data_IF_644560768634
#
_entry.id   IF_644560768634
#
_cell.length_a   1.000
_cell.length_b   1.000
_cell.length_c   1.000
_cell.angle_alpha   90.00
_cell.angle_beta   90.00
_cell.angle_gamma   90.00
#
_symmetry.space_group_name_H-M   'P 1'
#
loop_
_entity.id
_entity.type
_entity.pdbx_description
1 polymer ?
#
# COMPACT_ATOMS: atom_id res chain seq x y z
N UNK A 1 -9.49 -1.79 -23.10
CA UNK A 1 -8.22 -1.18 -21.90
C UNK A 1 -7.49 -2.46 -22.11
N UNK A 2 -7.64 -3.59 -21.49
CA UNK A 2 -7.41 -4.76 -21.24
C UNK A 2 -5.11 -4.82 -21.79
N UNK A 3 -4.33 -4.74 -21.31
CA UNK A 3 -3.02 -4.57 -22.40
C UNK A 3 -2.61 -3.06 -22.59
N UNK A 4 -3.54 -2.18 -22.52
CA UNK A 4 -2.84 -0.93 -23.02
C UNK A 4 -2.73 -0.11 -21.80
N UNK A 5 -1.83 0.89 -22.12
CA UNK A 5 -1.35 1.83 -20.96
C UNK A 5 -2.04 2.90 -20.99
N UNK A 6 -2.69 3.37 -19.60
CA UNK A 6 -3.38 4.80 -19.19
C UNK A 6 -2.61 5.42 -18.73
N UNK A 7 -3.15 6.84 -18.92
CA UNK A 7 -1.52 7.71 -19.00
C UNK A 7 -1.28 7.58 -17.98
N UNK A 8 0.31 7.91 -17.67
CA UNK A 8 1.39 7.78 -17.02
C UNK A 8 1.17 8.64 -15.64
N UNK A 9 1.29 8.27 -14.35
CA UNK A 9 1.79 9.42 -13.03
C UNK A 9 3.44 9.52 -13.29
N UNK A 10 3.57 11.14 -13.64
CA UNK A 10 5.07 11.57 -13.06
C UNK A 10 4.96 12.39 -12.14
N UNK A 11 6.38 12.15 -11.07
CA UNK A 11 6.16 13.18 -10.31
C UNK A 11 6.25 14.71 -10.49
N UNK A 12 6.29 15.80 -9.95
CA UNK A 12 6.52 17.00 -10.39
C UNK A 12 7.67 17.15 -9.80
N UNK A 13 8.16 17.17 -8.50
CA UNK A 13 9.44 17.36 -8.03
C UNK A 13 10.22 15.91 -7.97
N UNK A 14 11.99 15.93 -7.71
CA UNK A 14 12.42 15.07 -8.12
C UNK A 14 12.43 14.72 -5.93
N UNK A 15 12.37 13.68 -6.16
CA UNK A 15 12.66 12.60 -5.09
C UNK A 15 13.21 13.35 -3.51
N UNK A 16 13.02 13.51 -2.13
CA UNK A 16 14.16 13.92 -1.44
C UNK A 16 14.28 12.96 -0.22
N UNK A 17 14.91 12.67 0.40
CA UNK A 17 15.48 11.66 1.88
C UNK A 17 14.72 11.65 2.40
N UNK A 18 14.02 13.07 3.01
CA UNK A 18 13.14 13.05 3.72
C UNK A 18 11.57 12.20 3.41
N UNK A 19 11.26 11.68 2.23
CA UNK A 19 10.40 11.22 1.94
C UNK A 19 10.63 9.66 2.01
N UNK A 20 11.83 9.28 2.14
CA UNK A 20 12.03 7.66 2.77
C UNK A 20 11.84 8.12 4.15
N UNK A 21 12.08 8.88 4.71
CA UNK A 21 12.41 8.76 6.18
C UNK A 21 10.35 8.99 6.40
N UNK A 22 9.79 9.63 6.05
CA UNK A 22 8.05 9.86 6.03
C UNK A 22 7.89 8.14 5.98
N UNK A 23 8.06 7.83 4.94
CA UNK A 23 7.82 6.26 4.02
C UNK A 23 8.25 5.39 5.43
N UNK A 24 9.09 5.03 5.98
CA UNK A 24 9.45 4.07 6.98
C UNK A 24 9.06 4.43 8.45
N UNK A 25 8.77 5.34 8.90
CA UNK A 25 8.02 6.21 9.57
C UNK A 25 6.72 5.33 9.46
N UNK A 26 5.85 5.92 8.72
CA UNK A 26 4.25 5.03 8.39
C UNK A 26 4.28 3.83 8.41
N UNK A 27 5.71 3.09 7.82
CA UNK A 27 5.41 1.57 7.57
C UNK A 27 6.32 0.71 8.92
N UNK A 28 6.48 1.82 10.02
CA UNK A 28 6.90 1.24 11.10
C UNK A 28 8.16 0.45 11.01
N UNK A 29 9.14 0.86 9.83
CA UNK A 29 10.11 0.28 8.87
C UNK A 29 11.57 0.77 9.90
N UNK A 30 11.98 0.70 10.69
CA UNK A 30 12.96 1.41 11.54
C UNK A 30 14.39 1.15 11.15
N UNK A 31 14.80 1.24 9.71
CA UNK A 31 16.01 0.48 9.02
C UNK A 31 17.03 1.79 8.75
N UNK A 32 18.13 1.79 9.62
CA UNK A 32 18.58 2.87 9.11
C UNK A 32 19.47 3.48 7.62
N UNK A 33 19.18 1.91 7.02
CA UNK A 33 19.91 2.51 5.54
C UNK A 33 18.87 3.35 4.66
N UNK A 34 17.80 3.81 5.53
CA UNK A 34 16.68 4.86 4.61
C UNK A 34 16.78 6.10 5.06
N UNK A 35 17.24 6.39 6.15
CA UNK A 35 17.17 7.05 7.22
C UNK A 35 18.08 8.25 8.13
N UNK A 36 19.19 6.99 8.08
CA UNK A 36 20.55 7.41 8.88
C UNK A 36 21.76 7.71 7.59
N UNK A 37 22.04 9.04 7.71
CA UNK A 37 22.93 9.23 6.51
C UNK A 37 24.18 8.63 6.94
N UNK A 38 24.91 8.88 8.10
CA UNK A 38 26.40 8.38 8.29
C UNK A 38 26.46 6.67 8.32
N UNK A 39 25.22 5.90 9.37
CA UNK A 39 25.19 4.03 8.87
C UNK A 39 24.98 4.41 6.89
N UNK A 40 24.04 5.13 6.21
CA UNK A 40 24.14 4.59 5.12
C UNK A 40 25.64 5.14 3.75
N UNK A 41 26.06 5.86 4.77
CA UNK A 41 27.40 6.35 4.20
C UNK A 41 28.59 4.98 3.70
N UNK A 42 28.37 4.45 5.15
CA UNK A 42 29.38 3.50 5.70
C UNK A 42 28.91 2.31 4.52
N UNK A 43 27.96 2.03 4.08
CA UNK A 43 27.08 0.90 3.73
C UNK A 43 27.19 0.74 2.59
N UNK A 44 26.96 -0.83 1.70
CA UNK A 44 26.86 -0.97 -0.20
C UNK A 44 26.44 0.04 -0.52
N UNK A 45 25.48 1.28 -0.63
CA UNK A 45 25.27 2.43 -1.70
C UNK A 45 25.76 3.37 -1.39
N UNK A 46 26.45 3.80 -0.29
CA UNK A 46 27.58 4.64 -0.11
C UNK A 46 26.28 6.30 0.20
N UNK A 47 25.37 6.14 0.19
CA UNK A 47 24.25 7.14 0.96
C UNK A 47 22.41 6.46 0.82
N UNK A 48 21.54 7.16 1.62
CA UNK A 48 20.16 6.93 1.81
C UNK A 48 20.09 5.89 0.39
N UNK A 49 19.20 5.20 0.90
CA UNK A 49 18.39 4.72 -0.57
C UNK A 49 16.80 4.03 -0.07
N UNK A 50 15.77 4.44 -0.80
CA UNK A 50 14.47 4.15 -0.64
C UNK A 50 14.41 2.34 0.16
N UNK A 51 13.42 2.57 0.85
CA UNK A 51 12.77 0.95 1.26
C UNK A 51 12.59 -0.12 -0.50
N UNK A 52 12.73 -0.76 -0.35
CA UNK A 52 11.64 -1.74 -1.72
C UNK A 52 10.78 -2.05 -2.21
N UNK A 53 9.67 -1.38 -0.99
CA UNK A 53 8.13 -1.33 -0.82
C UNK A 53 7.92 0.59 -1.18
N UNK A 54 8.69 1.47 -0.91
CA UNK A 54 8.93 2.82 -1.62
C UNK A 54 8.13 3.09 -2.84
N UNK A 55 8.55 2.02 -4.09
CA UNK A 55 7.72 2.91 -5.51
C UNK A 55 6.18 2.85 -5.47
N UNK A 56 5.12 2.04 -4.48
CA UNK A 56 4.33 2.64 -4.17
C UNK A 56 3.78 3.97 -3.85
N UNK A 57 4.39 4.47 -3.01
CA UNK A 57 4.10 5.94 -2.47
C UNK A 57 4.17 7.10 -3.32
N UNK A 58 4.66 6.54 -4.54
CA UNK A 58 4.72 7.58 -6.07
C UNK A 58 3.44 7.33 -6.41
N UNK A 59 2.32 6.19 -6.51
CA UNK A 59 0.99 6.00 -7.39
C UNK A 59 0.19 6.75 -6.64
N UNK A 60 -0.95 6.75 -7.30
CA UNK A 60 -2.04 8.27 -7.01
C UNK A 60 -3.15 7.33 -6.63
N UNK A 61 -3.04 6.08 -6.85
CA UNK A 61 -4.03 5.27 -6.60
C UNK A 61 -3.59 3.97 -5.39
N UNK A 62 -3.08 4.43 -4.45
CA UNK A 62 -2.30 3.36 -3.30
C UNK A 62 -2.37 1.52 -4.18
N UNK A 63 -1.25 2.38 -6.15
CA UNK A 63 -1.28 0.89 -6.24
C UNK A 63 -2.67 -0.10 -6.50
N UNK A 64 -3.78 0.97 -6.96
CA UNK A 64 -5.02 0.03 -7.22
C UNK A 64 -5.56 0.63 -8.75
N UNK A 65 -4.81 1.66 -9.42
CA UNK A 65 -5.21 2.51 -10.20
C UNK A 65 -5.48 1.50 -11.88
N UNK A 66 -4.48 0.88 -11.86
CA UNK A 66 -5.30 0.01 -13.11
C UNK A 66 -5.84 -1.58 -12.89
N UNK A 67 -5.94 -1.46 -12.15
CA UNK A 67 -7.02 -2.67 -11.38
C UNK A 67 -8.25 -2.13 -10.85
N UNK A 68 -8.52 -0.84 -11.54
CA UNK A 68 -10.04 -0.42 -10.93
C UNK A 68 -10.60 0.18 -11.72
N UNK A 69 -10.41 0.24 -13.63
CA UNK A 69 -10.37 0.61 -14.83
C UNK A 69 -12.18 0.27 -14.93
N UNK A 70 -12.95 1.09 -15.45
CA UNK A 70 -14.27 1.02 -15.86
C UNK A 70 -14.96 1.25 -14.35
N UNK A 71 -16.25 1.44 -14.76
CA UNK A 71 -17.71 2.04 -13.69
C UNK A 71 -18.40 0.84 -14.05
N UNK A 72 -18.21 0.22 -12.22
CA UNK A 72 -19.24 -0.60 -11.66
C UNK A 72 -20.36 -0.07 -10.91
N UNK A 73 -21.55 0.51 -11.30
CA UNK A 73 -22.38 1.05 -10.81
C UNK A 73 -22.49 0.29 -8.87
N UNK A 74 -23.16 1.26 -8.21
CA UNK A 74 -23.27 1.08 -6.65
C UNK A 74 -21.78 -0.13 -5.93
N UNK A 75 -21.14 -0.39 -6.44
CA UNK A 75 -19.77 -0.90 -6.02
C UNK A 75 -18.88 -0.23 -5.27
N UNK A 76 -18.39 -0.96 -4.21
CA UNK A 76 -17.28 -0.72 -3.56
C UNK A 76 -15.95 -1.16 -3.83
N UNK A 77 -14.99 -1.03 -3.71
CA UNK A 77 -13.34 -1.58 -4.18
C UNK A 77 -12.92 -1.79 -2.75
N UNK A 78 -12.56 -3.03 -2.35
CA UNK A 78 -11.38 -3.18 -1.55
C UNK A 78 -10.29 -3.96 -2.41
N UNK A 79 -8.68 -3.66 -2.17
CA UNK A 79 -7.77 -4.30 -1.94
C UNK A 79 -7.24 -5.51 -1.70
N UNK A 80 -7.08 -6.46 -2.92
CA UNK A 80 -7.18 -7.89 -3.06
C UNK A 80 -6.25 -8.80 -2.50
N UNK A 81 -5.07 -7.75 -3.01
CA UNK A 81 -3.20 -8.36 -3.10
C UNK A 81 -2.71 -7.90 -3.71
N UNK A 82 -0.97 -7.86 -4.14
CA UNK A 82 -0.67 -7.30 -4.83
C UNK A 82 0.95 -8.66 -5.05
N UNK A 83 1.42 -8.65 -6.51
CA UNK A 83 1.97 -9.34 -6.73
C UNK A 83 3.61 -8.44 -6.84
N UNK A 84 4.84 -8.44 -6.70
CA UNK A 84 5.91 -7.61 -7.06
C UNK A 84 6.95 -8.42 -7.58
N UNK A 85 7.82 -7.67 -8.87
CA UNK A 85 9.08 -7.96 -9.56
C UNK A 85 9.77 -6.85 -9.42
N UNK A 86 10.82 -7.15 -8.53
CA UNK A 86 12.09 -5.52 -9.14
C UNK A 86 13.19 -6.61 -9.76
N UNK A 87 13.72 -5.41 -10.49
CA UNK A 87 14.55 -5.64 -11.61
C UNK A 87 15.58 -5.03 -11.41
N UNK A 88 15.85 -4.59 -10.07
CA UNK A 88 17.65 -4.24 -9.81
C UNK A 88 17.66 -3.18 -9.66
N UNK A 89 17.45 -1.57 -9.86
CA UNK A 89 17.67 -0.37 -10.03
C UNK A 89 17.33 0.04 -8.61
N UNK A 90 17.84 0.83 -8.01
CA UNK A 90 17.40 1.48 -6.50
C UNK A 90 16.72 2.78 -6.38
N UNK A 91 16.39 3.21 -5.88
CA UNK A 91 15.63 4.13 -5.96
C UNK A 91 16.04 5.34 -4.90
N UNK A 92 16.29 6.86 -5.19
CA UNK A 92 17.29 7.14 -4.48
C UNK A 92 17.25 9.20 -4.31
N UNK A 93 17.14 9.80 -3.09
CA UNK A 93 16.63 11.17 -3.32
C UNK A 93 17.77 11.96 -4.46
N UNK A 94 16.72 12.95 -5.23
CA UNK A 94 17.04 13.45 -6.85
C UNK A 94 16.62 12.57 -7.84
N UNK A 95 15.90 11.27 -7.83
CA UNK A 95 15.29 10.49 -8.78
C UNK A 95 13.71 11.39 -8.92
N UNK A 96 13.13 11.27 -10.38
CA UNK A 96 12.55 11.47 -10.75
C UNK A 96 11.80 10.29 -11.38
N UNK A 97 10.51 9.35 -10.47
CA UNK A 97 9.92 8.50 -10.89
C UNK A 97 8.49 8.56 -12.17
N UNK A 98 8.29 7.80 -12.78
CA UNK A 98 7.51 7.21 -13.55
C UNK A 98 6.69 6.24 -13.35
N UNK A 99 5.12 6.11 -13.07
CA UNK A 99 4.02 5.21 -12.97
C UNK A 99 3.76 4.55 -14.26
N UNK A 100 3.87 3.99 -15.03
CA UNK A 100 3.16 3.66 -16.10
C UNK A 100 1.90 2.45 -15.70
N UNK A 101 0.53 2.73 -15.69
CA UNK A 101 -0.26 1.62 -15.49
C UNK A 101 -1.13 1.24 -16.90
N UNK A 102 -1.07 -0.22 -16.77
CA UNK A 102 -1.55 -0.89 -17.72
C UNK A 102 -2.59 -2.05 -16.88
N UNK A 103 -4.19 -2.09 -17.37
CA UNK A 103 -4.71 -2.68 -17.23
C UNK A 103 -4.48 -4.31 -17.72
N UNK A 104 -4.88 -5.53 -16.81
CA UNK A 104 -4.00 -6.43 -17.55
C UNK A 104 -5.05 -7.48 -17.53
N UNK A 105 -6.20 -7.88 -16.21
CA UNK A 105 -6.96 -8.27 -16.57
C UNK A 105 -8.08 -8.46 -15.53
N UNK A 106 -9.68 -9.44 -15.76
CA UNK A 106 -10.41 -9.16 -14.62
C UNK A 106 -11.49 -10.41 -14.75
N UNK A 107 -12.05 -11.16 -13.61
CA UNK A 107 -12.66 -12.31 -13.69
C UNK A 107 -13.74 -12.29 -12.81
N UNK A 108 -15.33 -12.45 -12.91
CA UNK A 108 -16.70 -12.24 -12.36
C UNK A 108 -16.53 -13.74 -11.21
N UNK A 109 -16.87 -13.73 -10.13
CA UNK A 109 -17.22 -14.92 -9.40
C UNK A 109 -18.25 -14.68 -8.62
N UNK A 110 -18.87 -15.99 -8.37
CA UNK A 110 -19.41 -16.07 -7.22
C UNK A 110 -18.92 -16.12 -6.13
N UNK A 111 -19.15 -15.05 -4.66
CA UNK A 111 -18.42 -15.40 -3.34
C UNK A 111 -19.42 -15.61 -1.83
N UNK A 112 -18.93 -15.90 -1.43
CA UNK A 112 -20.07 -15.76 -0.41
C UNK A 112 -20.06 -14.75 0.61
N UNK A 113 -19.02 -13.53 -0.03
CA UNK A 113 -19.15 -12.29 0.72
C UNK A 113 -19.93 -11.85 0.17
N UNK A 114 -20.15 -11.39 -1.02
CA UNK A 114 -21.61 -10.35 -1.87
C UNK A 114 -21.73 -10.92 -2.84
N UNK A 115 -21.55 -12.10 -3.38
CA UNK A 115 -22.41 -12.52 -4.66
C UNK A 115 -21.47 -12.77 -5.60
N UNK A 116 -22.02 -12.01 -6.66
CA UNK A 116 -21.28 -11.81 -7.97
C UNK A 116 -20.27 -10.64 -7.96
N UNK A 117 -18.94 -11.04 -8.02
CA UNK A 117 -17.63 -10.26 -7.82
C UNK A 117 -16.54 -9.94 -8.68
N UNK A 118 -16.00 -8.99 -8.78
CA UNK A 118 -15.36 -8.61 -9.84
C UNK A 118 -14.19 -8.82 -9.48
N UNK A 119 -13.30 -9.83 -9.53
CA UNK A 119 -11.76 -9.46 -9.28
C UNK A 119 -10.63 -8.70 -10.61
N UNK A 120 -10.62 -7.55 -10.47
CA UNK A 120 -9.81 -6.77 -11.66
C UNK A 120 -8.09 -7.06 -11.28
N UNK A 121 -7.14 -7.02 -11.79
CA UNK A 121 -5.80 -6.81 -11.91
C UNK A 121 -4.96 -5.67 -13.19
N UNK A 122 -4.10 -5.31 -12.08
CA UNK A 122 -3.52 -4.37 -13.36
C UNK A 122 -1.93 -3.72 -13.08
N UNK A 123 -0.79 -3.79 -13.70
CA UNK A 123 0.07 -3.48 -13.66
C UNK A 123 0.78 -1.86 -13.12
N UNK A 124 1.03 -1.52 -12.46
CA UNK A 124 2.36 -0.42 -11.85
C UNK A 124 3.46 -0.55 -12.63
N UNK A 125 3.57 -0.15 -13.59
CA UNK A 125 5.23 -0.28 -13.82
C UNK A 125 5.99 1.17 -13.36
N UNK A 126 7.01 1.04 -12.32
CA UNK A 126 7.50 1.85 -12.39
C UNK A 126 8.94 1.84 -13.11
N UNK A 127 9.70 3.58 -13.26
CA UNK A 127 10.74 3.78 -14.04
C UNK A 127 11.23 4.99 -13.22
N UNK A 128 12.80 5.01 -13.49
CA UNK A 128 13.41 6.26 -12.95
C UNK A 128 13.04 7.17 -14.67
N UNK A 129 13.67 8.36 -13.89
CA UNK A 129 14.11 9.56 -15.28
C UNK A 129 15.54 8.88 -16.01
N UNK A 130 15.91 8.05 -16.24
CA UNK A 130 16.54 7.45 -17.14
C UNK A 130 15.72 6.38 -17.78
N UNK A 131 14.54 6.04 -17.70
CA UNK A 131 14.07 5.06 -18.27
C UNK A 131 14.23 3.41 -17.25
N UNK A 132 14.87 3.66 -16.50
CA UNK A 132 15.43 2.04 -15.92
C UNK A 132 14.68 1.57 -15.20
N UNK A 133 14.22 0.15 -15.21
CA UNK A 133 12.70 -0.37 -15.26
C UNK A 133 13.02 -1.15 -13.25
N UNK A 134 12.58 -0.36 -12.41
CA UNK A 134 12.45 -0.55 -11.42
C UNK A 134 12.04 -1.43 -10.66
N UNK A 135 10.73 -1.34 -10.90
CA UNK A 135 9.99 -2.71 -10.44
C UNK A 135 8.71 -2.80 -11.53
N UNK A 136 7.51 -3.61 -11.04
CA UNK A 136 6.42 -3.65 -11.58
C UNK A 136 5.64 -4.46 -10.37
N UNK A 137 4.14 -3.76 -9.57
CA UNK A 137 3.26 -4.16 -8.97
C UNK A 137 2.08 -4.61 -9.74
N UNK A 138 1.81 -5.82 -9.63
CA UNK A 138 0.56 -6.49 -10.54
C UNK A 138 -0.46 -6.11 -8.74
N UNK A 139 -1.48 -5.28 -9.14
CA UNK A 139 -2.50 -5.12 -8.01
C UNK A 139 -3.28 -5.72 -8.19
N UNK A 140 -4.70 -6.26 -7.30
CA UNK A 140 -5.82 -7.19 -7.45
C UNK A 140 -6.76 -6.31 -6.42
N UNK A 141 -7.52 -5.69 -7.45
CA UNK A 141 -8.82 -5.15 -6.44
C UNK A 141 -9.79 -6.15 -6.63
N UNK A 142 -11.20 -6.14 -5.53
CA UNK A 142 -11.94 -6.80 -4.98
C UNK A 142 -13.26 -6.20 -5.66
N UNK A 143 -14.56 -6.06 -6.58
CA UNK A 143 -15.26 -4.75 -6.64
C UNK A 143 -16.37 -5.67 -6.47
N UNK A 144 -17.29 -5.11 -5.47
CA UNK A 144 -18.85 -5.66 -4.97
C UNK A 144 -19.67 -4.83 -4.93
N UNK A 145 -21.24 -5.11 -4.81
CA UNK A 145 -22.10 -4.48 -4.98
C UNK A 145 -22.27 -4.22 -3.19
N UNK A 146 -22.19 -3.08 -2.34
CA UNK A 146 -22.46 -3.41 -1.02
C UNK A 146 -23.56 -3.76 -0.53
N UNK A 147 -24.44 -3.41 -1.22
CA UNK A 147 -26.22 -4.10 -0.41
C UNK A 147 -25.64 -5.52 -0.20
N UNK A 148 -25.51 -6.38 -1.45
CA UNK A 148 -25.54 -7.97 -1.45
C UNK A 148 -24.48 -8.51 -0.04
N UNK A 149 -23.16 -7.59 -0.19
CA UNK A 149 -22.42 -7.64 1.17
C UNK A 149 -22.95 -7.46 2.64
N UNK A 150 -23.60 -6.31 2.44
CA UNK A 150 -24.31 -6.10 4.10
C UNK A 150 -25.69 -7.16 3.82
N UNK A 151 -26.40 -7.60 2.62
CA UNK A 151 -27.16 -8.60 2.89
C UNK A 151 -26.75 -9.72 3.47
N UNK A 152 -25.85 -10.19 2.76
CA UNK A 152 -25.37 -11.47 2.88
C UNK A 152 -24.50 -11.75 4.46
N UNK A 153 -24.06 -10.49 5.14
CA UNK A 153 -23.81 -10.59 6.21
C UNK A 153 -22.60 -11.87 6.70
N UNK A 154 -21.70 -11.52 5.50
CA UNK A 154 -20.24 -12.79 5.99
C UNK A 154 -19.34 -12.52 6.95
N UNK A 155 -19.76 -11.01 6.57
CA UNK A 155 -18.61 -10.90 7.88
C UNK A 155 -19.25 -9.85 9.34
N UNK A 156 -19.32 -10.94 10.48
CA UNK A 156 -20.18 -10.36 11.01
C UNK A 156 -19.21 -8.86 11.72
N UNK A 157 -20.12 -8.10 12.45
CA UNK A 157 -19.12 -6.82 12.97
C UNK A 157 -18.68 -6.88 14.17
N UNK A 158 -16.94 -6.32 14.53
CA UNK A 158 -16.06 -6.74 15.29
C UNK A 158 -16.33 -5.02 16.08
N UNK A 159 -16.14 -5.59 17.71
CA UNK A 159 -15.57 -4.25 18.49
C UNK A 159 -14.21 -4.27 18.48
N UNK A 160 -13.58 -2.94 18.15
CA UNK A 160 -11.88 -2.27 18.73
C UNK A 160 -11.79 -3.29 19.41
N UNK A 161 -10.56 -3.64 19.21
CA UNK A 161 -9.92 -4.48 20.76
C UNK A 161 -9.68 -3.67 21.91
N UNK A 162 -9.60 -3.42 23.15
CA UNK A 162 -9.28 -2.65 24.35
C UNK A 162 -8.20 -3.66 24.84
N UNK A 163 -7.07 -3.09 24.90
CA UNK A 163 -5.45 -3.54 24.92
C UNK A 163 -5.28 -3.04 26.62
N UNK A 164 -4.62 -3.99 26.97
CA UNK A 164 -4.33 -3.88 28.30
C UNK A 164 -2.66 -3.59 28.48
N UNK A 165 -2.30 -2.68 29.66
CA UNK A 165 -0.87 -2.28 29.65
C UNK A 165 0.30 -3.35 29.30
N UNK A 166 0.07 -4.70 29.57
CA UNK A 166 0.81 -5.83 29.19
C UNK A 166 0.91 -6.18 28.50
N UNK A 167 -0.10 -6.06 27.59
CA UNK A 167 -0.41 -6.97 26.07
C UNK A 167 0.38 -5.52 25.00
N UNK A 168 0.03 -3.95 25.38
CA UNK A 168 0.55 -3.22 24.81
C UNK A 168 2.45 -3.31 25.07
N UNK A 169 2.69 -3.74 25.78
CA UNK A 169 4.24 -3.67 26.07
C UNK A 169 5.20 -4.98 25.51
N UNK A 170 3.97 -5.90 25.49
CA UNK A 170 4.12 -7.16 24.88
C UNK A 170 4.18 -6.86 23.12
N UNK A 171 3.66 -6.56 22.78
CA UNK A 171 3.56 -5.73 21.27
C UNK A 171 5.28 -5.17 20.96
N UNK A 172 5.20 -3.95 21.46
CA UNK A 172 6.41 -3.32 22.16
C UNK A 172 7.59 -4.04 21.72
N UNK A 173 7.67 -5.08 22.86
CA UNK A 173 8.82 -5.68 23.24
C UNK A 173 9.28 -6.80 22.12
N UNK A 174 8.10 -7.02 20.79
CA UNK A 174 8.23 -7.66 19.59
C UNK A 174 8.85 -6.81 18.52
N UNK A 175 8.36 -5.77 18.82
CA UNK A 175 8.80 -4.38 17.57
C UNK A 175 10.14 -4.60 17.68
N UNK A 176 11.02 -4.52 19.21
CA UNK A 176 12.28 -4.56 19.15
C UNK A 176 12.95 -5.28 18.92
N UNK A 177 12.53 -7.05 18.55
CA UNK A 177 13.01 -8.11 18.27
C UNK A 177 13.61 -7.54 17.29
N UNK A 178 12.57 -7.47 15.96
CA UNK A 178 12.79 -7.29 14.67
C UNK A 178 13.85 -6.38 14.37
N UNK A 179 13.53 -5.38 14.90
CA UNK A 179 14.68 -3.95 14.77
C UNK A 179 16.07 -4.45 15.40
N UNK A 180 16.50 -4.74 16.29
CA UNK A 180 17.13 -5.31 16.98
C UNK A 180 18.38 -6.38 15.82
N UNK A 181 17.44 -7.02 15.27
CA UNK A 181 17.99 -7.95 14.51
C UNK A 181 18.89 -7.88 13.31
N UNK A 182 18.03 -6.07 12.80
CA UNK A 182 18.39 -5.57 11.54
C UNK A 182 19.52 -4.79 12.14
N UNK A 183 19.57 -4.37 13.30
CA UNK A 183 20.28 -3.28 13.82
C UNK A 183 22.03 -4.36 14.11
N UNK A 184 21.77 -5.52 14.04
CA UNK A 184 22.80 -6.75 15.14
C UNK A 184 23.47 -7.30 13.10
N UNK A 185 22.64 -7.51 12.46
CA UNK A 185 22.81 -7.49 11.11
C UNK A 185 23.71 -6.77 10.29
N UNK A 186 23.59 -5.13 10.60
CA UNK A 186 24.36 -4.10 10.04
C UNK A 186 24.76 -4.00 8.78
N UNK A 187 25.61 -4.21 8.64
CA UNK A 187 26.24 -4.45 6.93
C UNK A 187 26.87 -5.21 6.83
N UNK A 188 26.38 -6.46 7.54
CA UNK A 188 26.99 -7.85 7.46
C UNK A 188 26.18 -8.55 6.39
N UNK A 189 26.25 -9.82 5.66
CA UNK A 189 25.95 -10.36 5.00
C UNK A 189 25.24 -11.77 4.78
N UNK A 190 24.56 -11.66 4.88
CA UNK A 190 23.58 -13.38 4.88
C UNK A 190 24.07 -14.12 3.49
N UNK A 191 24.49 -15.53 3.88
CA UNK A 191 24.72 -16.70 2.63
C UNK A 191 23.20 -17.19 2.19
N UNK A 192 23.21 -17.57 1.62
CA UNK A 192 22.45 -18.90 1.07
C UNK A 192 22.64 -20.17 1.81
N UNK A 193 24.28 -20.69 1.99
CA UNK A 193 24.59 -22.07 2.87
C UNK A 193 24.40 -21.36 4.28
N UNK A 194 24.10 -20.41 4.60
CA UNK A 194 24.06 -20.26 6.17
C UNK A 194 21.92 -20.30 6.25
N UNK A 195 21.37 -20.81 5.46
CA UNK A 195 20.05 -20.62 5.47
C UNK A 195 19.49 -21.88 5.58
N UNK A 196 18.91 -22.66 6.72
CA UNK A 196 18.31 -24.19 6.82
C UNK A 196 16.34 -23.99 6.60
N UNK A 197 16.01 -24.91 6.23
CA UNK A 197 14.35 -25.37 5.74
C UNK A 197 13.89 -25.45 7.35
N UNK A 198 13.07 -24.56 7.85
CA UNK A 198 12.82 -24.88 9.44
C UNK A 198 13.25 -23.34 9.76
N UNK A 199 14.31 -22.56 9.68
CA UNK A 199 14.52 -21.41 10.10
C UNK A 199 13.26 -20.73 10.07
N UNK A 200 13.23 -20.20 11.54
CA UNK A 200 12.04 -19.31 11.93
C UNK A 200 12.85 -17.95 11.57
N UNK A 201 11.93 -16.90 11.11
CA UNK A 201 12.07 -15.11 11.18
C UNK A 201 11.62 -14.39 12.23
N UNK A 202 12.19 -13.11 13.05
CA UNK A 202 11.67 -12.83 13.96
C UNK A 202 10.42 -12.78 13.85
N UNK A 203 9.85 -11.90 14.56
CA UNK A 203 8.18 -11.73 14.41
C UNK A 203 8.00 -10.22 14.03
N UNK A 204 7.17 -10.06 13.35
CA UNK A 204 7.38 -8.42 13.18
C UNK A 204 5.92 -7.97 13.47
N UNK A 205 6.30 -7.18 14.39
CA UNK A 205 4.68 -6.56 14.85
C UNK A 205 4.65 -5.22 14.27
N UNK A 206 3.09 -4.77 13.33
CA UNK A 206 2.97 -3.50 13.05
C UNK A 206 1.57 -2.98 14.05
N UNK A 207 1.35 -1.89 14.52
CA UNK A 207 0.11 -1.38 15.02
C UNK A 207 0.46 -1.46 16.83
N UNK A 208 -0.80 -1.49 17.71
CA UNK A 208 -1.98 -1.25 17.07
C UNK A 208 -2.07 -0.48 16.67
N UNK A 209 -3.27 -0.46 15.44
CA UNK A 209 -3.57 0.52 14.58
C UNK A 209 -4.17 1.31 15.13
N UNK A 210 -4.45 2.69 14.74
CA UNK A 210 -5.54 4.00 15.27
C UNK A 210 -5.61 4.71 14.28
N UNK A 211 -6.34 5.73 14.35
CA UNK A 211 -7.06 7.10 13.41
C UNK A 211 -5.95 7.83 12.88
N UNK A 212 -4.70 7.69 13.94
CA UNK A 212 -3.51 8.73 13.81
C UNK A 212 -2.48 7.95 12.94
N UNK A 213 -2.36 6.36 13.19
CA UNK A 213 -1.46 5.58 12.44
C UNK A 213 -2.07 5.55 11.33
N UNK A 214 -3.45 5.55 10.54
CA UNK A 214 -3.35 5.36 9.14
C UNK A 214 -3.75 7.03 8.62
N UNK A 215 -4.10 8.17 9.39
CA UNK A 215 -3.49 9.43 8.52
C UNK A 215 -2.20 9.35 8.66
N UNK A 216 -1.01 8.75 9.54
CA UNK A 216 0.24 8.55 9.08
C UNK A 216 0.47 7.88 7.72
N UNK A 217 0.19 6.44 7.85
CA UNK A 217 0.26 5.99 6.32
C UNK A 217 -0.20 6.84 5.18
N UNK A 218 -1.21 7.34 5.18
CA UNK A 218 -1.73 7.95 3.97
C UNK A 218 -0.93 9.22 3.66
N UNK A 219 -0.54 10.09 5.02
CA UNK A 219 0.68 10.90 4.70
C UNK A 219 1.85 10.96 4.01
N UNK A 220 1.92 9.83 3.91
CA UNK A 220 3.26 8.91 3.69
C UNK A 220 3.38 8.79 1.60
N UNK A 221 2.20 8.21 1.07
CA UNK A 221 1.72 8.99 -0.06
C UNK A 221 2.14 9.79 -0.74
N UNK A 222 3.10 10.33 -1.65
CA UNK A 222 3.77 11.54 -1.99
C UNK A 222 2.33 12.44 -2.88
N UNK A 223 1.31 11.03 -3.30
CA UNK A 223 0.57 12.10 -4.40
C UNK A 223 -0.92 13.04 -2.92
N UNK A 224 -0.78 12.50 -2.09
CA UNK A 224 -1.44 13.22 -1.02
C UNK A 224 -1.00 14.45 -0.80
N UNK A 225 -0.11 15.01 -1.11
CA UNK A 225 0.83 16.37 -1.20
C UNK A 225 0.33 16.76 -2.28
N UNK A 226 -0.74 18.00 -2.97
CA UNK A 226 -1.07 18.40 -3.73
C UNK A 226 0.29 18.76 -4.63
N UNK A 227 -0.34 17.66 -5.62
CA UNK A 227 0.52 17.78 -7.01
C UNK A 227 1.94 17.14 -6.67
N UNK A 228 2.00 15.91 -5.92
CA UNK A 228 3.54 14.97 -5.81
C UNK A 228 3.17 14.31 -6.87
N UNK A 229 2.35 14.23 -7.89
CA UNK A 229 2.39 13.51 -8.97
C UNK A 229 1.81 14.52 -10.35
N UNK A 230 2.23 14.22 -11.59
CA UNK A 230 1.69 15.10 -12.49
C UNK A 230 0.59 13.82 -13.57
N UNK A 231 -0.77 14.27 -13.86
CA UNK A 231 -1.12 13.63 -14.86
C UNK A 231 -1.83 13.85 -16.02
N UNK A 232 -0.70 14.67 -16.85
CA UNK A 232 -1.27 15.06 -18.61
C UNK A 232 -1.78 14.03 -18.73
N UNK A 233 -3.18 14.04 -19.83
CA UNK A 233 -3.92 13.42 -20.08
C UNK A 233 -4.59 12.30 -19.28
N UNK A 234 -4.58 12.09 -18.80
CA UNK A 234 -5.34 11.05 -17.55
C UNK A 234 -6.89 10.93 -18.08
N UNK A 235 -7.00 9.47 -18.99
CA UNK A 235 -8.26 9.32 -19.14
C UNK A 235 -9.26 8.84 -17.97
N UNK A 236 -10.00 9.73 -17.41
CA UNK A 236 -10.46 9.24 -16.05
C UNK A 236 -11.94 8.50 -16.39
N UNK A 237 -12.40 8.48 -17.23
CA UNK A 237 -13.47 7.60 -17.73
C UNK A 237 -12.77 5.92 -18.11
N UNK A 238 -11.98 6.45 -18.51
CA UNK A 238 -11.08 5.08 -18.78
C UNK A 238 -10.36 4.05 -16.88
N UNK A 239 -10.45 5.32 -15.89
CA UNK A 239 -10.16 4.77 -14.71
C UNK A 239 -11.66 5.05 -14.05
N UNK A 240 -12.47 4.94 -14.76
CA UNK A 240 -14.07 4.72 -14.47
C UNK A 240 -14.53 5.70 -13.45
N UNK A 241 -14.04 7.18 -13.28
CA UNK A 241 -14.65 8.18 -13.08
C UNK A 241 -15.54 8.87 -13.87
N UNK A 242 -16.70 9.58 -13.82
CA UNK A 242 -17.65 10.21 -14.48
C UNK A 242 -17.37 11.03 -13.37
N UNK A 243 -18.14 12.04 -14.50
CA UNK A 243 -18.24 13.93 -13.83
C UNK A 243 -19.12 14.07 -12.26
N UNK A 244 -19.89 12.83 -12.31
CA UNK A 244 -20.53 12.55 -10.94
C UNK A 244 -19.76 12.03 -10.06
N UNK A 245 -18.61 11.42 -10.45
CA UNK A 245 -17.53 10.89 -9.50
C UNK A 245 -16.59 11.33 -8.84
N UNK A 246 -16.43 12.73 -10.37
CA UNK A 246 -15.28 13.49 -10.02
C UNK A 246 -14.96 14.11 -8.42
N UNK A 247 -13.55 13.84 -8.25
CA UNK A 247 -13.06 14.22 -7.19
C UNK A 247 -13.41 13.65 -5.56
N UNK A 248 -14.21 12.57 -6.01
CA UNK A 248 -14.66 11.79 -4.65
C UNK A 248 -13.71 10.46 -4.95
N UNK A 249 -12.91 10.17 -3.78
CA UNK A 249 -11.98 8.82 -3.71
C UNK A 249 -12.63 8.19 -2.99
N UNK A 250 -14.23 7.84 -2.37
CA UNK A 250 -14.94 7.31 -1.76
C UNK A 250 -16.75 7.56 -2.55
N UNK A 251 -17.65 6.71 -2.17
CA UNK A 251 -18.72 6.76 -3.07
C UNK A 251 -19.50 7.87 -2.32
N UNK A 252 -19.72 9.00 -3.50
CA UNK A 252 -20.23 10.38 -2.95
C UNK A 252 -21.72 9.72 -2.67
N UNK A 253 -22.67 8.88 -2.56
CA UNK A 253 -23.66 8.40 -2.36
C UNK A 253 -23.82 8.65 -1.24
N UNK A 254 -22.59 7.87 -0.37
CA UNK A 254 -22.94 7.37 1.02
C UNK A 254 -22.41 8.78 1.86
N UNK A 255 -21.63 9.79 1.01
CA UNK A 255 -20.67 10.85 1.52
C UNK A 255 -22.23 11.96 1.36
N UNK A 256 -23.09 11.86 0.57
CA UNK A 256 -24.37 12.92 0.30
C UNK A 256 -25.21 12.49 1.36
N UNK A 257 -25.69 10.90 1.78
CA UNK A 257 -26.27 10.73 2.60
C UNK A 257 -25.92 10.70 4.02
N UNK A 258 -24.73 11.06 4.35
CA UNK A 258 -24.67 10.95 5.65
C UNK A 258 -23.26 11.94 5.79
N UNK A 259 -24.13 13.49 5.67
CA UNK A 259 -22.69 14.46 5.36
C UNK A 259 -22.15 14.81 6.83
N UNK A 260 -22.73 14.45 8.12
CA UNK A 260 -21.81 14.60 9.41
C UNK A 260 -20.43 13.61 9.90
N UNK A 261 -20.46 12.77 9.02
CA UNK A 261 -19.21 11.95 8.35
C UNK A 261 -17.93 12.45 7.18
N UNK A 262 -18.45 14.07 6.93
CA UNK A 262 -17.65 14.42 6.01
C UNK A 262 -16.99 15.66 6.17
N UNK A 263 -16.90 16.14 7.23
CA UNK A 263 -16.44 17.59 7.95
C UNK A 263 -16.54 18.67 6.27
N UNK A 264 -17.34 18.50 5.27
CA UNK A 264 -17.14 19.32 4.74
C UNK A 264 -16.25 19.78 3.72
N UNK A 265 -15.06 19.42 3.65
CA UNK A 265 -13.88 19.67 3.15
C UNK A 265 -12.95 18.47 2.94
N UNK A 266 -13.39 17.35 3.61
CA UNK A 266 -12.47 16.46 4.15
C UNK A 266 -11.62 15.39 2.79
N UNK A 267 -10.62 15.67 2.67
CA UNK A 267 -9.73 15.21 1.88
C UNK A 267 -8.44 14.06 2.54
N UNK A 268 -8.54 12.86 2.97
CA UNK A 268 -7.84 11.87 3.68
C UNK A 268 -7.85 10.75 2.80
N UNK A 269 -7.96 9.67 3.89
CA UNK A 269 -8.35 7.97 3.71
C UNK A 269 -9.56 7.95 3.36
N UNK A 270 -9.76 6.63 2.68
CA UNK A 270 -11.18 6.17 2.37
C UNK A 270 -11.84 5.79 3.56
N UNK A 271 -13.02 6.27 4.30
CA UNK A 271 -13.61 6.63 5.61
C UNK A 271 -13.89 5.09 6.04
N UNK A 272 -13.91 4.10 5.19
CA UNK A 272 -13.98 2.81 5.91
C UNK A 272 -12.54 2.24 6.69
N UNK A 273 -11.78 3.26 6.55
CA UNK A 273 -10.20 2.60 6.86
C UNK A 273 -10.44 3.19 8.73
N UNK A 274 -11.46 4.18 8.37
CA UNK A 274 -10.96 5.27 9.81
C UNK A 274 -12.64 5.17 10.61
N UNK A 275 -13.83 5.07 10.19
CA UNK A 275 -15.02 5.05 10.89
C UNK A 275 -15.81 3.58 10.76
N UNK A 276 -15.69 2.87 12.24
CA UNK A 276 -16.47 1.46 11.86
C UNK A 276 -18.01 1.29 11.21
N UNK A 277 -18.59 2.75 11.55
CA UNK A 277 -20.10 2.95 11.08
C UNK A 277 -20.18 2.72 9.34
N UNK A 278 -19.02 3.60 8.88
CA UNK A 278 -18.96 3.76 7.06
C UNK A 278 -18.36 1.97 7.08
N UNK A 279 -17.68 1.41 7.68
CA UNK A 279 -17.25 0.24 7.63
C UNK A 279 -18.66 -0.86 7.06
N UNK A 280 -18.97 -0.73 7.90
CA UNK A 280 -19.93 -1.30 8.04
C UNK A 280 -21.09 -1.70 7.04
N UNK A 281 -21.29 -0.14 6.72
CA UNK A 281 -22.33 0.06 5.31
C UNK A 281 -21.90 -0.57 3.79
N UNK A 282 -20.27 -0.70 4.31
CA UNK A 282 -20.23 -1.48 2.73
C UNK A 282 -19.64 -2.80 3.29
N UNK A 283 -20.26 -3.33 4.10
CA UNK A 283 -19.99 -4.96 4.50
C UNK A 283 -18.63 -4.96 4.78
N UNK A 284 -18.19 -4.26 5.59
CA UNK A 284 -17.10 -4.55 6.48
C UNK A 284 -16.74 -5.01 7.96
N UNK A 285 -16.42 -5.55 8.64
CA UNK A 285 -17.12 -5.55 10.27
C UNK A 285 -16.75 -4.67 10.73
N UNK A 286 -15.52 -3.48 10.55
CA UNK A 286 -14.95 -3.00 11.29
C UNK A 286 -13.79 -1.76 10.36
N UNK A 287 -13.73 -0.88 10.87
CA UNK A 287 -12.11 -0.27 10.50
C UNK A 287 -11.22 -0.67 9.39
N UNK A 288 -11.03 -0.43 8.51
CA UNK A 288 -9.85 -1.96 7.89
C UNK A 288 -8.17 -1.28 7.57
N UNK A 289 -7.48 -1.69 6.73
CA UNK A 289 -5.48 -1.74 6.63
C UNK A 289 -5.47 -1.01 5.30
N UNK A 290 -5.45 -0.63 5.15
CA UNK A 290 -4.61 -0.06 3.34
C UNK A 290 -3.92 -1.61 2.55
N UNK A 291 -4.48 -2.01 1.63
CA UNK A 291 -3.61 -3.31 1.53
C UNK A 291 -2.15 -2.96 0.84
N UNK A 292 -2.42 -1.95 0.17
CA UNK A 292 -0.79 -1.45 -0.50
C UNK A 292 0.23 -1.69 0.61
N UNK A 293 -0.08 -1.01 1.95
CA UNK A 293 0.72 -0.92 3.32
C UNK A 293 0.66 -2.17 3.72
N UNK A 294 0.13 -2.93 3.77
CA UNK A 294 -0.06 -4.71 3.53
C UNK A 294 0.95 -4.92 2.82
N UNK A 295 1.07 -4.67 1.75
CA UNK A 295 2.02 -5.34 1.06
C UNK A 295 3.45 -5.10 1.09
N UNK A 296 3.38 -3.40 1.67
CA UNK A 296 5.05 -2.63 2.03
C UNK A 296 5.26 -3.52 3.09
N UNK A 297 4.67 -4.41 3.99
CA UNK A 297 4.99 -3.92 5.28
C UNK A 297 5.57 -5.91 5.59
N UNK A 298 5.11 -6.79 4.27
CA UNK A 298 5.47 -7.92 4.04
C UNK A 298 6.88 -7.85 2.83
N UNK A 299 6.81 -6.61 2.62
CA UNK A 299 8.46 -6.33 1.64
C UNK A 299 9.42 -5.91 2.53
N UNK A 300 9.19 -5.15 3.40
CA UNK A 300 10.03 -4.53 4.48
C UNK A 300 10.45 -5.31 5.25
N UNK A 301 9.82 -6.34 5.71
CA UNK A 301 10.12 -7.68 6.34
C UNK A 301 11.09 -8.43 5.99
N UNK A 302 10.68 -9.28 4.65
CA UNK A 302 11.63 -9.98 3.87
C UNK A 302 12.92 -8.98 3.26
N UNK A 303 13.02 -8.26 2.90
CA UNK A 303 14.12 -6.55 3.03
C UNK A 303 15.09 -6.60 3.88
N UNK A 304 14.14 -6.29 5.54
CA UNK A 304 14.92 -5.95 6.42
C UNK A 304 16.06 -6.63 6.83
N UNK A 305 14.94 -8.46 6.74
CA UNK A 305 15.68 -9.67 7.07
C UNK A 305 16.71 -9.98 6.69
N UNK A 306 16.56 -9.95 4.83
CA UNK A 306 17.99 -9.89 3.71
C UNK A 306 19.42 -8.96 4.18
N UNK A 307 18.95 -7.80 4.65
CA UNK A 307 19.79 -7.00 4.40
C UNK A 307 20.22 -6.57 3.44
N UNK A 308 20.96 -5.38 3.19
CA UNK A 308 21.55 -4.31 2.42
C UNK A 308 21.94 -5.39 1.18
N UNK A 309 22.75 -6.35 1.42
CA UNK A 309 23.50 -7.22 0.66
C UNK A 309 22.19 -7.83 -0.41
N UNK A 310 21.12 -8.29 0.17
CA UNK A 310 20.08 -9.29 -0.06
C UNK A 310 19.31 -7.94 -0.94
N UNK A 311 18.36 -8.76 -1.94
CA UNK A 311 17.00 -8.10 -2.33
C UNK A 311 15.76 -9.09 -2.79
N UNK A 312 14.69 -8.52 -2.06
CA UNK A 312 13.65 -9.11 -2.66
C UNK A 312 13.75 -9.38 -4.58
N UNK A 313 13.27 -10.15 -5.08
CA UNK A 313 13.32 -10.22 -6.72
C UNK A 313 11.99 -10.38 -7.12
N UNK A 314 11.02 -11.09 -6.09
CA UNK A 314 9.84 -11.41 -5.96
C UNK A 314 8.96 -11.36 -5.07
N UNK A 315 8.17 -11.08 -4.93
CA UNK A 315 6.87 -11.40 -3.59
C UNK A 315 5.22 -11.55 -4.11
N UNK A 316 4.62 -12.70 -3.82
CA UNK A 316 2.73 -11.99 -3.59
C UNK A 316 2.32 -12.17 -2.33
N UNK A 317 1.42 -11.51 -2.56
CA UNK A 317 0.60 -11.41 -1.28
C UNK A 317 -0.82 -11.87 -1.57
N UNK A 318 -1.62 -12.59 -0.66
CA UNK A 318 -3.35 -11.90 -0.87
C UNK A 318 -3.53 -11.41 0.33
N UNK A 319 -4.57 -10.74 0.46
CA UNK A 319 -5.12 -10.40 1.18
C UNK A 319 -6.63 -10.80 1.70
N UNK A 320 -7.06 -11.73 2.62
CA UNK A 320 -8.13 -12.72 2.68
C UNK A 320 -8.83 -12.05 3.73
N UNK A 321 -8.66 -11.23 4.43
CA UNK A 321 -9.36 -10.62 5.70
C UNK A 321 -9.11 -9.16 5.94
N UNK A 322 -10.14 -8.65 6.52
CA UNK A 322 -9.85 -7.19 6.97
C UNK A 322 -9.10 -6.81 8.35
#
# INVERSE_FOLDING_TARGET
YLGKPIAPARMKEPLHNNDFRRWVQAMHYANLLHYDHDYAAEGRWGRLVAPQSFAVAVDDGHGAGPACVGCIPDSHLIFGGDEWWFYGPRIYGGDELVNEKVPFDYVVKETSFAGPTCFQSGDNNYYNQNGDFIARQRSTSIRYARENAVEMGAMEATEDPVWTEQELKDLEDKKYEFIKMMHELGHGKRYWDDIEVGDELPVRVIGPHSVASFATEWRAYLFTIWGGTHRPGLDMAAMGFTEEFAGHENDPVMERDNPEWTDGAYFGPSRGHLFPEWARKIGMPRGYGYGASMGAWVLDYLAGWAGEWGMVVHSKASYRGP
#
